data_IF_471938338607
#
_entry.id   IF_471938338607
#
_cell.length_a   1.000
_cell.length_b   1.000
_cell.length_c   1.000
_cell.angle_alpha   90.00
_cell.angle_beta   90.00
_cell.angle_gamma   90.00
#
_symmetry.space_group_name_H-M   'P 1'
#
loop_
_entity.id
_entity.type
_entity.pdbx_description
1 polymer ?
#
# COMPACT_ATOMS: atom_id res chain seq x y z
N UNK A 1 0.53 -11.98 16.07
CA UNK A 1 1.16 -11.48 14.88
C UNK A 1 2.07 -12.43 14.38
N UNK A 2 2.38 -12.97 12.78
CA UNK A 2 3.69 -13.62 11.98
C UNK A 2 3.78 -12.92 10.97
N UNK A 3 5.00 -13.10 10.91
CA UNK A 3 5.50 -12.31 9.61
C UNK A 3 6.41 -13.50 8.81
N UNK A 4 6.23 -13.17 7.51
CA UNK A 4 6.54 -13.97 6.66
C UNK A 4 7.82 -13.53 5.33
N UNK A 5 8.75 -13.96 5.42
CA UNK A 5 9.42 -13.52 4.06
C UNK A 5 8.84 -14.07 2.69
N UNK A 6 8.84 -13.38 1.10
CA UNK A 6 8.77 -14.40 0.82
C UNK A 6 9.91 -14.42 -0.62
N UNK A 7 10.26 -15.49 -0.99
CA UNK A 7 11.12 -16.02 -1.47
C UNK A 7 11.28 -14.95 -2.65
N UNK A 8 12.13 -14.45 -3.61
CA UNK A 8 11.93 -13.31 -4.63
C UNK A 8 11.57 -14.46 -6.23
N UNK A 9 11.28 -15.35 -6.47
CA UNK A 9 10.36 -16.19 -7.47
C UNK A 9 9.41 -16.16 -7.37
N UNK A 10 8.65 -16.53 -5.96
CA UNK A 10 7.37 -16.16 -5.72
C UNK A 10 6.72 -14.93 -5.78
N UNK A 11 7.57 -14.07 -5.25
CA UNK A 11 6.86 -12.11 -5.50
C UNK A 11 5.98 -11.81 -6.36
N UNK A 12 5.81 -12.55 -7.66
CA UNK A 12 5.39 -12.28 -8.74
C UNK A 12 3.25 -13.07 -8.71
N UNK A 13 3.99 -14.46 -8.41
CA UNK A 13 3.10 -15.01 -7.88
C UNK A 13 1.69 -15.14 -6.65
N UNK A 14 2.69 -14.30 -5.83
CA UNK A 14 1.97 -14.50 -4.68
C UNK A 14 0.96 -12.53 -4.53
N UNK A 15 1.62 -11.58 -5.08
CA UNK A 15 1.05 -10.55 -5.64
C UNK A 15 -0.39 -10.24 -5.99
N UNK A 16 -0.09 -11.37 -7.38
CA UNK A 16 -0.69 -11.10 -8.36
C UNK A 16 -1.82 -11.75 -8.15
N UNK A 17 -1.75 -12.65 -7.07
CA UNK A 17 -2.87 -13.40 -6.52
C UNK A 17 -3.76 -13.05 -5.13
N UNK A 18 -2.82 -12.40 -4.42
CA UNK A 18 -3.08 -11.16 -3.36
C UNK A 18 -4.44 -10.11 -4.10
N UNK A 19 -3.21 -9.53 -5.56
CA UNK A 19 -4.08 -9.11 -5.67
C UNK A 19 -5.61 -8.65 -6.81
N UNK A 20 -6.02 -10.55 -7.40
CA UNK A 20 -7.32 -10.93 -7.63
C UNK A 20 -7.93 -11.09 -6.52
N UNK A 21 -7.47 -11.79 -5.12
CA UNK A 21 -8.23 -11.69 -3.57
C UNK A 21 -8.93 -10.45 -3.28
N UNK A 22 -8.41 -9.51 -3.49
CA UNK A 22 -9.00 -7.89 -3.22
C UNK A 22 -10.27 -7.81 -3.09
N UNK A 23 -10.55 -7.59 -1.79
CA UNK A 23 -12.14 -7.11 -1.32
C UNK A 23 -11.63 -5.56 -1.38
N UNK A 24 -13.20 -4.88 -0.32
CA UNK A 24 -13.28 -3.44 -0.34
C UNK A 24 -11.77 -2.99 0.30
N UNK A 25 -10.59 -3.28 0.23
CA UNK A 25 -8.99 -3.24 0.71
C UNK A 25 -8.97 -1.72 1.12
N UNK A 26 -8.95 -1.15 2.05
CA UNK A 26 -8.64 -0.11 2.33
C UNK A 26 -6.53 0.23 2.66
N UNK A 27 -6.18 1.28 1.98
CA UNK A 27 -4.46 0.90 1.96
C UNK A 27 -3.85 2.30 2.81
N UNK A 28 -3.09 2.42 3.88
CA UNK A 28 -2.01 3.90 4.05
C UNK A 28 -0.43 2.86 3.43
N UNK A 29 -0.04 3.80 2.78
CA UNK A 29 1.35 4.20 2.37
C UNK A 29 2.54 5.01 3.12
N UNK A 30 2.86 4.10 3.86
CA UNK A 30 4.20 4.83 4.71
C UNK A 30 5.81 4.49 3.73
N UNK A 31 6.28 5.45 3.48
CA UNK A 31 7.98 5.43 2.87
C UNK A 31 8.48 5.77 4.15
N UNK A 32 9.39 4.78 4.45
CA UNK A 32 10.36 5.44 5.53
C UNK A 32 11.74 5.37 4.94
N UNK A 33 12.51 6.28 4.61
CA UNK A 33 13.72 6.47 4.11
C UNK A 33 14.57 7.39 5.20
N UNK A 34 15.98 6.89 5.32
CA UNK A 34 16.80 8.09 6.22
C UNK A 34 16.47 9.54 5.62
N UNK A 35 16.43 9.88 4.47
CA UNK A 35 16.42 11.32 3.29
C UNK A 35 15.24 11.95 4.00
N UNK A 36 14.40 11.29 4.07
CA UNK A 36 12.42 11.84 4.15
C UNK A 36 11.98 11.83 5.19
N UNK A 37 12.36 10.86 6.32
CA UNK A 37 11.60 10.59 7.56
C UNK A 37 10.53 9.47 7.05
N UNK A 38 9.79 9.44 7.87
CA UNK A 38 8.63 8.96 7.70
C UNK A 38 7.34 9.71 6.89
N UNK A 39 7.10 9.20 6.13
CA UNK A 39 6.21 10.01 4.94
C UNK A 39 5.05 8.91 4.74
N UNK A 40 3.83 9.54 4.91
CA UNK A 40 2.32 9.38 4.57
C UNK A 40 2.27 9.69 3.16
N UNK A 41 2.27 8.93 2.13
CA UNK A 41 1.88 8.64 0.87
C UNK A 41 0.28 9.21 0.29
N UNK A 42 -0.06 8.06 0.97
CA UNK A 42 -1.57 7.59 1.03
C UNK A 42 -2.25 7.39 2.50
N UNK A 43 -3.35 7.87 2.41
CA UNK A 43 -3.77 7.78 4.02
C UNK A 43 -5.25 7.09 3.62
N UNK A 44 -5.17 5.99 3.97
CA UNK A 44 -6.39 4.61 3.66
C UNK A 44 -7.32 4.92 2.66
N UNK A 45 -7.11 4.95 1.29
CA UNK A 45 -7.58 5.06 0.10
C UNK A 45 -8.00 3.57 -0.42
N UNK A 46 -8.70 3.26 -1.62
CA UNK A 46 -8.72 2.05 -1.81
C UNK A 46 -7.54 1.86 -2.29
N UNK A 47 -7.15 -0.09 -2.41
CA UNK A 47 -6.58 -0.62 -2.88
C UNK A 47 -7.28 -0.90 -4.30
N UNK A 48 -6.49 -0.79 -5.39
CA UNK A 48 -7.11 -1.47 -6.79
C UNK A 48 -6.26 -2.58 -7.35
N UNK A 49 -5.15 -2.51 -7.34
CA UNK A 49 -3.92 -3.89 -7.38
C UNK A 49 -2.53 -3.69 -6.58
N UNK A 50 -1.48 -4.54 -6.71
CA UNK A 50 -0.19 -5.01 -6.45
C UNK A 50 0.00 -6.35 -7.38
N UNK A 51 1.36 -5.36 -7.67
CA UNK A 51 2.18 -6.41 -8.76
C UNK A 51 3.39 -6.42 -8.92
N UNK A 52 4.37 -7.93 -9.27
CA UNK A 52 5.77 -7.31 -9.16
C UNK A 52 5.81 -7.42 -11.01
N UNK A 53 6.61 -6.97 -11.67
CA UNK A 53 7.14 -7.31 -12.72
C UNK A 53 8.76 -7.68 -13.02
N UNK A 54 8.79 -9.15 -12.51
CA UNK A 54 10.44 -9.30 -12.85
C UNK A 54 11.41 -8.81 -13.85
N UNK A 55 10.86 -8.71 -15.32
CA UNK A 55 11.55 -8.12 -16.20
C UNK A 55 12.00 -6.84 -15.86
N UNK A 56 11.70 -5.89 -15.71
CA UNK A 56 11.33 -4.69 -15.13
C UNK A 56 12.32 -4.04 -13.75
N UNK A 57 11.82 -5.28 -13.19
CA UNK A 57 12.12 -5.35 -11.17
C UNK A 57 11.83 -4.17 -10.56
N UNK A 58 10.53 -4.02 -11.32
CA UNK A 58 9.70 -3.27 -10.40
C UNK A 58 8.46 -3.30 -9.63
N UNK A 59 8.19 -3.16 -8.64
CA UNK A 59 6.78 -3.62 -8.08
C UNK A 59 5.87 -2.50 -8.20
N UNK A 60 4.80 -2.89 -8.28
CA UNK A 60 3.50 -1.55 -8.69
C UNK A 60 2.41 -1.50 -7.34
N UNK A 61 1.77 -0.35 -6.54
CA UNK A 61 0.51 -0.19 -6.17
C UNK A 61 0.05 0.43 -6.68
N UNK A 62 -1.04 -0.07 -7.16
CA UNK A 62 -2.00 0.82 -7.52
C UNK A 62 -3.48 1.09 -6.37
N UNK A 63 -3.86 2.29 -6.09
CA UNK A 63 -5.12 2.61 -5.57
C UNK A 63 -5.59 3.79 -6.05
N UNK A 64 -7.07 4.15 -5.84
CA UNK A 64 -7.55 5.52 -5.97
C UNK A 64 -7.15 6.59 -6.25
N UNK A 65 -5.80 7.06 -5.87
CA UNK A 65 -5.55 8.43 -5.37
C UNK A 65 -4.02 8.27 -6.04
N UNK A 66 -3.32 7.31 -6.03
CA UNK A 66 -1.87 7.57 -6.83
C UNK A 66 -1.71 5.67 -7.37
N UNK A 67 -0.24 6.25 -7.79
CA UNK A 67 0.04 4.78 -8.20
C UNK A 67 1.64 4.96 -7.69
N UNK A 68 1.99 4.00 -6.40
CA UNK A 68 3.61 3.92 -6.61
C UNK A 68 4.34 2.84 -6.96
N UNK A 69 5.48 3.46 -7.32
CA UNK A 69 6.09 2.43 -8.11
C UNK A 69 7.36 2.00 -7.44
N UNK A 70 8.23 1.25 -6.98
CA UNK A 70 9.00 0.80 -5.90
C UNK A 70 10.14 -0.25 -7.03
N UNK A 71 11.09 0.78 -7.36
CA UNK A 71 12.13 -0.13 -8.11
C UNK A 71 13.48 -1.00 -7.50
N UNK A 72 13.57 -1.99 -7.92
CA UNK A 72 14.56 -3.00 -7.58
C UNK A 72 14.57 -3.48 -6.20
N UNK A 73 12.97 -3.90 -5.47
CA UNK A 73 12.86 -4.82 -4.40
C UNK A 73 13.74 -5.91 -4.06
N UNK A 74 14.41 -5.72 -2.96
CA UNK A 74 15.09 -6.68 -2.20
C UNK A 74 14.43 -7.86 -1.65
N UNK A 75 13.68 -7.28 -0.92
CA UNK A 75 12.88 -7.99 0.14
C UNK A 75 11.42 -7.83 0.26
N UNK A 76 10.30 -8.47 0.59
CA UNK A 76 8.84 -8.62 0.67
C UNK A 76 8.80 -9.19 1.75
N UNK A 77 8.18 -8.88 3.02
CA UNK A 77 7.79 -9.82 4.07
C UNK A 77 6.02 -9.31 3.94
N UNK A 78 5.58 -10.08 4.69
CA UNK A 78 4.41 -10.32 4.79
C UNK A 78 3.80 -9.85 6.28
N UNK A 79 3.09 -9.36 7.22
CA UNK A 79 2.56 -9.61 8.23
C UNK A 79 0.81 -9.86 8.43
N UNK A 80 1.18 -10.83 8.90
CA UNK A 80 -0.48 -11.78 8.54
C UNK A 80 -1.51 -11.17 9.71
N UNK A 81 -2.31 -11.10 9.15
CA UNK A 81 -3.56 -10.52 10.93
C UNK A 81 -4.54 -11.43 10.53
N UNK A 82 -5.59 -11.21 11.61
CA UNK A 82 -6.92 -12.22 11.86
C UNK A 82 -7.64 -12.60 10.70
N UNK A 83 -7.76 -11.55 9.49
CA UNK A 83 -8.49 -11.70 8.64
C UNK A 83 -7.43 -11.51 6.87
N UNK A 84 -6.60 -12.29 6.94
CA UNK A 84 -5.69 -12.35 6.06
C UNK A 84 -4.44 -10.98 6.53
N UNK A 85 -3.60 -10.55 5.45
CA UNK A 85 -2.31 -9.86 5.18
C UNK A 85 -2.95 -8.11 5.96
N UNK A 86 -2.03 -8.14 7.26
CA UNK A 86 -2.58 -6.56 7.75
C UNK A 86 -1.39 -6.07 6.96
N UNK A 87 -0.16 -6.27 6.78
CA UNK A 87 0.78 -5.30 6.00
C UNK A 87 1.81 -5.48 5.05
N UNK A 88 2.40 -5.45 3.83
CA UNK A 88 3.21 -5.94 3.16
C UNK A 88 4.46 -4.46 3.48
N UNK A 89 5.41 -5.35 3.38
CA UNK A 89 6.69 -4.38 3.71
C UNK A 89 7.82 -5.00 2.73
N UNK A 90 8.11 -3.93 1.79
CA UNK A 90 8.68 -4.34 0.84
C UNK A 90 10.28 -2.98 1.34
N UNK A 91 11.41 -3.52 1.14
CA UNK A 91 12.79 -3.23 1.10
C UNK A 91 13.09 -2.60 -0.59
N UNK A 92 13.48 -1.56 -0.79
CA UNK A 92 13.56 -1.70 -2.19
C UNK A 92 15.03 -1.37 -2.39
N UNK A 93 15.89 -1.16 -3.88
CA UNK A 93 17.15 -1.41 -4.05
C UNK A 93 17.96 0.06 -3.07
N UNK A 94 17.65 1.05 -2.10
CA UNK A 94 18.08 2.01 -1.79
C UNK A 94 18.26 1.59 -0.15
N UNK A 95 17.72 0.83 -0.20
CA UNK A 95 17.15 0.03 1.40
C UNK A 95 15.97 0.99 2.05
N UNK A 96 15.40 1.75 1.28
CA UNK A 96 13.86 2.92 1.56
C UNK A 96 12.80 1.46 1.97
N UNK A 97 12.36 1.43 3.05
CA UNK A 97 11.39 0.99 3.27
C UNK A 97 9.67 1.24 3.09
N UNK A 98 9.18 0.68 2.18
CA UNK A 98 7.96 0.92 2.03
C UNK A 98 6.90 -0.17 2.34
N UNK A 99 6.02 0.56 3.57
CA UNK A 99 5.07 -0.35 4.43
C UNK A 99 3.43 0.09 3.78
N UNK A 100 3.21 -0.89 3.42
CA UNK A 100 1.75 -0.80 3.02
C UNK A 100 0.71 -1.55 4.19
N UNK A 101 0.18 -0.43 4.82
CA UNK A 101 -0.75 -0.91 6.03
C UNK A 101 -2.00 -1.54 5.04
N UNK A 102 -2.70 -2.49 5.58
CA UNK A 102 -3.57 -2.92 5.10
C UNK A 102 -4.98 -3.73 6.03
N UNK A 103 -6.56 -2.77 5.81
CA UNK A 103 -7.45 -3.47 6.33
C UNK A 103 -8.92 -3.38 5.59
N UNK A 104 -9.90 -4.82 5.99
CA UNK A 104 -10.70 -4.03 5.27
C UNK A 104 -11.65 -3.04 5.41
N UNK A 105 -12.19 -2.68 4.21
CA UNK A 105 -13.20 -1.00 4.62
C UNK A 105 -14.44 -1.46 5.17
N UNK A 106 -14.99 -1.13 6.28
CA UNK A 106 -16.45 -1.12 6.69
C UNK A 106 -17.14 0.18 6.00
N UNK A 107 -17.32 0.09 4.65
CA UNK A 107 -18.40 0.64 3.28
C UNK A 107 -18.50 1.90 4.74
N UNK A 108 -19.55 1.77 5.18
CA UNK A 108 -20.62 3.00 6.06
C UNK A 108 -19.32 3.70 6.46
N UNK A 109 -18.57 3.45 7.70
CA UNK A 109 -17.24 4.02 7.71
C UNK A 109 -16.44 4.70 6.90
N UNK A 110 -15.68 4.19 5.74
CA UNK A 110 -15.16 4.41 4.20
C UNK A 110 -16.12 6.26 3.87
N UNK A 111 -17.37 5.83 3.88
CA UNK A 111 -18.44 6.97 2.84
C UNK A 111 -18.48 8.00 3.86
N UNK A 112 -18.52 8.28 4.90
CA UNK A 112 -18.40 9.10 6.21
C UNK A 112 -16.90 9.79 6.20
N UNK A 113 -15.53 9.38 6.28
CA UNK A 113 -14.37 9.57 6.37
C UNK A 113 -14.63 10.07 4.82
N UNK A 114 -14.49 9.89 3.87
CA UNK A 114 -14.33 10.58 2.18
C UNK A 114 -15.04 11.84 2.26
N UNK A 115 -16.83 11.96 2.86
CA UNK A 115 -16.81 13.20 2.50
C UNK A 115 -16.68 14.44 3.74
N UNK A 116 -16.17 13.89 4.71
CA UNK A 116 -15.56 14.63 5.90
C UNK A 116 -14.32 15.25 5.05
N UNK A 117 -13.39 14.57 4.36
CA UNK A 117 -11.96 15.09 3.91
C UNK A 117 -12.74 15.79 2.54
N UNK A 118 -13.68 15.55 1.65
CA UNK A 118 -13.86 16.47 0.30
C UNK A 118 -14.48 17.42 1.38
N UNK A 119 -15.50 17.62 2.31
CA UNK A 119 -15.82 19.37 2.72
C UNK A 119 -14.64 19.59 3.27
N UNK A 120 -13.37 19.40 4.26
CA UNK A 120 -12.59 19.96 4.69
C UNK A 120 -11.30 20.47 3.33
N UNK A 121 -11.44 20.06 2.60
CA UNK A 121 -10.33 20.48 1.32
C UNK A 121 -10.82 21.42 0.56
N UNK A 122 -12.67 21.60 0.58
CA UNK A 122 -13.07 22.63 0.25
C UNK A 122 -12.95 23.67 0.26
N UNK A 123 -13.11 23.79 2.00
CA UNK A 123 -12.81 24.74 2.73
C UNK A 123 -11.34 25.52 2.90
N UNK A 124 -10.42 24.51 2.48
CA UNK A 124 -9.08 25.05 2.45
C UNK A 124 -8.63 25.21 1.46
N UNK A 125 -9.53 24.79 0.02
CA UNK A 125 -9.27 24.85 -1.38
C UNK A 125 -10.08 26.77 -1.42
N UNK A 126 -10.52 27.83 -0.61
CA UNK A 126 -11.18 28.97 -0.61
C UNK A 126 -10.29 29.91 -0.12
N UNK A 127 -9.20 29.64 0.14
CA UNK A 127 -8.03 30.12 0.24
C UNK A 127 -6.69 30.56 -0.37
N UNK A 128 -7.29 31.21 -1.41
CA UNK A 128 -6.27 31.47 -2.24
C UNK A 128 -6.33 32.79 -3.18
#
# INVERSE_FOLDING_TARGET
MTTKSIAKDDWKHYLDDYSKSLQSTLVELDVESLELGDQIEADWVHLKGISYDPKDDMLYIFTEALRHFIAKPRNIWVVEGSEGPSAIQIEDGEGTKHIVNLRLSDDETYQKSSRSYRERSKDLGASI
#
